data_IF_412514457422
#
_entry.id   IF_412514457422
#
_cell.length_a   1.000
_cell.length_b   1.000
_cell.length_c   1.000
_cell.angle_alpha   90.00
_cell.angle_beta   90.00
_cell.angle_gamma   90.00
#
_symmetry.space_group_name_H-M   'P 1'
#
loop_
_entity.id
_entity.type
_entity.pdbx_description
1 polymer ?
#
# COMPACT_ATOMS: atom_id res chain seq x y z
N UNK A 1 -26.61 -7.02 2.30
CA UNK A 1 -24.85 -6.48 2.32
C UNK A 1 -24.06 -5.87 1.85
N UNK A 2 -23.77 -5.50 2.17
CA UNK A 2 -22.89 -4.27 1.83
C UNK A 2 -21.94 -5.08 0.86
N UNK A 3 -21.55 -5.21 -0.33
CA UNK A 3 -20.58 -5.54 -1.03
C UNK A 3 -18.45 -5.06 -0.32
N UNK A 4 -18.15 -5.91 -0.41
CA UNK A 4 -16.47 -5.70 0.48
C UNK A 4 -16.06 -4.88 -0.91
N UNK A 5 -15.03 -3.49 -0.57
CA UNK A 5 -14.85 -2.82 -1.94
C UNK A 5 -13.24 -3.35 -1.46
N UNK A 6 -12.93 -3.43 -2.46
CA UNK A 6 -11.56 -3.03 -2.88
C UNK A 6 -10.90 -1.92 -3.07
N UNK A 7 -9.69 -1.73 -2.63
CA UNK A 7 -8.99 -0.29 -3.33
C UNK A 7 -8.02 -0.92 -4.01
N UNK A 8 -7.41 -0.46 -5.14
CA UNK A 8 -6.23 -1.31 -5.87
C UNK A 8 -5.27 -0.16 -5.94
N UNK A 9 -4.22 0.12 -5.91
CA UNK A 9 -2.94 1.22 -5.44
C UNK A 9 -1.86 0.91 -6.06
N UNK A 10 -0.79 1.47 -7.41
CA UNK A 10 0.09 1.89 -7.66
C UNK A 10 1.23 2.27 -6.23
N UNK A 11 2.48 1.65 -5.89
CA UNK A 11 3.33 2.11 -5.38
C UNK A 11 3.94 3.68 -5.87
N UNK A 12 4.24 4.47 -4.63
CA UNK A 12 4.45 5.50 -5.01
C UNK A 12 5.55 6.18 -5.37
N UNK A 13 5.71 7.62 -5.34
CA UNK A 13 7.56 7.89 -6.49
C UNK A 13 8.65 6.84 -6.09
N UNK A 14 9.33 6.57 -6.99
CA UNK A 14 10.67 5.78 -7.11
C UNK A 14 11.92 7.01 -7.58
N UNK A 15 12.71 6.77 -7.22
CA UNK A 15 13.97 8.03 -7.34
C UNK A 15 14.08 7.88 -8.95
N UNK A 16 14.36 8.82 -9.38
CA UNK A 16 15.33 9.33 -10.62
C UNK A 16 16.32 8.50 -10.98
N UNK A 17 16.55 7.60 -11.94
CA UNK A 17 18.08 7.04 -11.68
C UNK A 17 19.07 8.52 -12.00
N UNK A 18 20.44 8.17 -10.84
CA UNK A 18 21.12 9.54 -11.54
C UNK A 18 21.23 10.65 -10.60
N UNK A 19 19.98 11.09 -9.64
CA UNK A 19 19.72 12.09 -9.48
C UNK A 19 19.76 11.87 -7.86
N UNK A 20 18.53 10.76 -7.18
CA UNK A 20 18.88 10.95 -5.87
C UNK A 20 18.41 9.35 -5.66
N UNK A 21 19.13 9.23 -4.32
CA UNK A 21 18.31 8.02 -3.92
C UNK A 21 17.06 7.81 -3.60
N UNK A 22 15.98 6.75 -3.00
CA UNK A 22 14.89 6.95 -2.22
C UNK A 22 15.31 6.70 -0.76
N UNK A 23 14.44 6.19 -0.06
CA UNK A 23 14.82 5.85 1.31
C UNK A 23 13.88 4.73 1.94
N UNK A 24 14.25 3.64 3.03
CA UNK A 24 13.08 2.92 3.18
C UNK A 24 12.19 2.93 4.79
N UNK A 25 11.78 2.39 4.98
CA UNK A 25 11.32 2.73 6.05
C UNK A 25 11.95 3.12 7.29
N UNK A 26 13.06 3.09 7.66
CA UNK A 26 13.98 3.79 8.52
C UNK A 26 14.67 4.97 8.00
N UNK A 27 14.71 5.56 6.95
CA UNK A 27 15.22 6.69 6.88
C UNK A 27 16.79 6.31 6.00
N UNK A 28 16.81 5.09 5.83
CA UNK A 28 18.09 4.80 4.92
C UNK A 28 17.74 5.06 3.75
N UNK A 29 19.16 5.62 2.93
CA UNK A 29 19.45 5.42 1.16
C UNK A 29 19.08 4.37 0.63
N UNK A 30 18.43 3.99 -0.49
CA UNK A 30 18.20 2.79 -1.23
C UNK A 30 17.72 3.06 -2.67
N UNK A 31 17.67 2.52 -3.68
CA UNK A 31 17.43 2.50 -4.95
C UNK A 31 16.37 1.56 -5.30
N UNK A 32 15.53 1.45 -4.13
CA UNK A 32 14.66 0.62 -4.08
C UNK A 32 13.40 0.79 -2.95
N UNK A 33 13.78 2.01 -2.52
CA UNK A 33 12.83 2.52 -1.77
C UNK A 33 12.00 4.03 -2.79
N UNK A 34 11.02 4.70 -1.31
CA UNK A 34 10.59 5.88 -1.95
C UNK A 34 10.72 7.17 -1.97
N UNK A 35 10.98 7.84 -2.81
CA UNK A 35 11.57 9.40 -2.81
C UNK A 35 10.70 10.23 -1.21
N UNK A 36 11.10 11.33 -0.75
CA UNK A 36 10.46 11.87 0.33
C UNK A 36 9.00 12.41 -0.43
N UNK A 37 8.79 12.75 -1.42
CA UNK A 37 7.33 12.89 -2.47
C UNK A 37 6.65 11.60 -2.45
N UNK A 38 7.42 10.77 -2.39
CA UNK A 38 6.42 9.32 -2.61
C UNK A 38 5.97 8.96 -0.98
N UNK A 39 6.72 9.20 -0.15
CA UNK A 39 6.39 9.08 1.34
C UNK A 39 4.98 9.82 1.73
N UNK A 40 5.56 11.40 1.43
CA UNK A 40 4.24 12.26 1.54
C UNK A 40 3.08 12.37 1.21
N UNK A 41 3.04 11.39 -0.72
CA UNK A 41 1.90 11.37 -1.35
C UNK A 41 1.28 10.35 -0.73
N UNK A 42 2.01 8.75 0.24
CA UNK A 42 1.75 8.01 0.29
C UNK A 42 0.61 8.11 2.02
N UNK A 43 1.57 8.85 2.79
CA UNK A 43 0.85 9.36 3.83
C UNK A 43 -0.68 10.58 3.85
N UNK A 44 -0.78 11.43 2.46
CA UNK A 44 -1.49 12.20 2.22
C UNK A 44 -2.70 11.35 1.92
N UNK A 45 -2.57 10.30 0.93
CA UNK A 45 -3.98 9.22 0.74
C UNK A 45 -4.23 8.57 2.30
N UNK A 46 -3.45 8.22 2.63
CA UNK A 46 -4.06 7.64 3.93
C UNK A 46 -4.80 8.61 4.75
N UNK A 47 -4.56 10.16 4.99
CA UNK A 47 -5.05 10.91 5.18
C UNK A 47 -6.54 10.97 4.67
N UNK A 48 -6.60 11.30 3.08
CA UNK A 48 -7.90 11.07 2.17
C UNK A 48 -9.04 9.54 1.99
N UNK A 49 -8.08 9.23 2.73
CA UNK A 49 -9.02 7.36 3.28
C UNK A 49 -9.53 7.71 4.63
N UNK A 50 -8.79 8.38 5.50
CA UNK A 50 -9.29 8.02 6.81
C UNK A 50 -10.22 9.66 6.71
N UNK A 51 -10.55 10.41 5.90
CA UNK A 51 -12.12 11.24 5.84
C UNK A 51 -12.90 10.88 4.95
N UNK A 52 -12.72 9.81 4.24
CA UNK A 52 -13.42 9.08 3.42
C UNK A 52 -14.89 9.10 3.54
N UNK A 53 -15.66 8.54 3.23
CA UNK A 53 -17.07 7.93 3.30
C UNK A 53 -18.25 8.58 4.15
N UNK A 54 -18.04 10.60 3.42
CA UNK A 54 -18.92 10.78 2.74
C UNK A 54 -20.16 10.49 1.73
N UNK A 55 -21.88 10.89 2.31
CA UNK A 55 -22.32 10.40 1.35
C UNK A 55 -22.42 9.89 -0.62
N UNK A 56 -21.35 11.25 -0.60
CA UNK A 56 -20.93 11.54 -2.31
C UNK A 56 -20.06 10.97 -2.24
N UNK A 57 -19.17 10.36 -1.62
CA UNK A 57 -17.81 9.46 -1.62
C UNK A 57 -17.19 8.14 -1.45
N UNK A 58 -16.93 7.89 -2.77
CA UNK A 58 -16.82 6.35 -3.16
C UNK A 58 -15.77 5.85 -2.46
N UNK A 59 -14.82 6.55 -2.23
CA UNK A 59 -13.51 6.16 -1.22
C UNK A 59 -13.83 5.60 -0.03
N UNK A 60 -13.50 3.69 0.17
CA UNK A 60 -13.30 3.85 1.36
C UNK A 60 -12.42 3.87 2.43
N UNK A 61 -12.66 3.77 3.58
CA UNK A 61 -11.38 3.76 4.82
C UNK A 61 -11.29 2.46 4.91
N UNK A 62 -10.04 1.79 4.52
CA UNK A 62 -9.68 0.80 4.45
C UNK A 62 -9.64 0.34 6.18
N UNK A 63 -10.12 -1.49 6.46
CA UNK A 63 -9.69 -1.83 7.89
C UNK A 63 -8.15 -2.67 7.56
N UNK A 64 -7.92 -3.05 6.75
CA UNK A 64 -6.66 -3.37 6.47
C UNK A 64 -5.66 -3.29 4.97
N UNK A 65 -4.41 -2.87 4.69
CA UNK A 65 -3.88 -3.34 3.61
C UNK A 65 -3.22 -4.38 3.30
N UNK A 66 -2.97 -4.81 1.85
CA UNK A 66 -1.96 -5.40 1.22
C UNK A 66 -0.94 -5.14 0.74
N UNK A 67 0.37 -5.40 0.74
CA UNK A 67 1.51 -5.31 -0.18
C UNK A 67 2.06 -6.69 -0.77
N UNK A 68 2.55 -6.67 -2.12
CA UNK A 68 3.20 -7.53 -2.80
C UNK A 68 4.63 -8.24 -2.06
N UNK A 69 4.72 -9.35 -1.28
CA UNK A 69 6.20 -9.54 -0.79
C UNK A 69 6.97 -9.75 -2.07
N UNK A 70 8.24 -9.43 -1.77
CA UNK A 70 9.25 -9.27 -2.72
C UNK A 70 9.91 -11.16 -3.04
N UNK A 71 10.25 -10.85 -3.53
CA UNK A 71 11.23 -12.00 -4.19
C UNK A 71 12.70 -12.05 -5.20
N UNK A 72 13.65 -13.11 -5.13
CA UNK A 72 15.00 -12.92 -5.74
C UNK A 72 14.52 -12.53 -7.07
N UNK A 73 13.79 -12.12 -8.09
CA UNK A 73 13.11 -11.87 -9.82
C UNK A 73 12.81 -10.61 -9.00
N UNK A 74 11.87 -10.31 -8.21
CA UNK A 74 11.22 -9.03 -7.82
C UNK A 74 11.73 -8.48 -6.54
N UNK A 75 12.72 -7.83 -6.53
CA UNK A 75 13.36 -7.28 -5.28
C UNK A 75 12.56 -5.84 -5.09
N UNK A 76 11.89 -4.94 -5.34
CA UNK A 76 11.72 -4.29 -5.29
C UNK A 76 9.93 -3.79 -4.34
N UNK A 77 11.28 -2.84 -3.26
CA UNK A 77 9.88 -3.13 -2.12
C UNK A 77 9.20 -2.04 -2.04
N UNK A 78 8.63 -1.21 -2.79
CA UNK A 78 7.85 0.28 -2.75
C UNK A 78 6.48 -0.13 -2.86
N UNK A 79 5.77 -1.15 -3.06
CA UNK A 79 4.44 -1.38 -2.77
C UNK A 79 4.39 -1.67 -0.94
N UNK A 80 5.31 -2.33 -0.90
CA UNK A 80 5.30 -2.29 0.63
C UNK A 80 5.81 -0.88 1.50
N UNK A 81 6.99 -0.31 1.10
CA UNK A 81 6.80 1.01 1.92
C UNK A 81 5.31 1.77 0.90
N UNK A 82 4.91 2.01 0.42
CA UNK A 82 3.56 2.53 0.23
C UNK A 82 2.39 2.10 1.56
N UNK A 83 2.31 1.00 1.11
CA UNK A 83 1.58 0.53 2.31
C UNK A 83 1.95 0.30 3.69
N UNK A 84 2.77 0.71 4.01
CA UNK A 84 3.41 1.18 5.39
C UNK A 84 3.07 1.97 5.48
N UNK A 85 3.11 3.02 4.73
CA UNK A 85 3.20 4.78 5.33
C UNK A 85 1.53 5.10 5.23
N UNK A 86 0.64 3.89 4.39
CA UNK A 86 -0.92 4.36 4.60
C UNK A 86 -1.37 3.39 6.01
N UNK A 87 -1.04 2.01 6.02
CA UNK A 87 -1.16 1.48 7.34
C UNK A 87 -0.60 2.13 8.62
N UNK A 88 0.52 2.15 8.72
CA UNK A 88 0.75 3.13 10.02
C UNK A 88 -0.08 5.05 10.14
N UNK A 89 -0.48 5.21 9.26
CA UNK A 89 -0.85 6.10 9.16
C UNK A 89 -2.18 6.40 9.86
N UNK A 90 -3.38 5.14 9.14
CA UNK A 90 -4.49 4.80 9.16
C UNK A 90 -4.82 4.09 10.59
N UNK A 91 -4.00 3.16 11.33
CA UNK A 91 -3.62 2.57 12.26
C UNK A 91 -4.08 1.40 12.18
N UNK A 92 -4.21 0.58 11.03
CA UNK A 92 -4.17 -0.67 10.41
C UNK A 92 -4.07 -1.75 10.04
N UNK A 93 -3.76 -2.89 10.09
CA UNK A 93 -3.11 -3.96 9.86
C UNK A 93 -2.88 -4.08 8.25
N UNK A 94 -1.42 -4.01 8.37
CA UNK A 94 -0.57 -4.44 6.87
C UNK A 94 -0.04 -6.16 6.78
N UNK A 95 -0.29 -6.60 5.55
CA UNK A 95 -0.09 -7.74 5.75
C UNK A 95 0.64 -8.26 3.91
N UNK A 96 1.34 -9.08 3.85
CA UNK A 96 2.67 -8.63 2.90
C UNK A 96 3.27 -10.06 3.01
N UNK A 97 2.08 -11.32 2.62
CA UNK A 97 2.88 -12.57 2.63
C UNK A 97 2.65 -13.12 1.14
N UNK A 98 1.67 -12.54 0.46
CA UNK A 98 1.44 -12.78 -1.27
C UNK A 98 2.68 -12.23 -1.78
N UNK A 99 3.21 -13.24 -2.98
CA UNK A 99 3.95 -12.66 -3.65
C UNK A 99 3.05 -12.45 -5.22
N UNK A 100 4.05 -12.52 -6.10
CA UNK A 100 3.00 -12.51 -7.92
C UNK A 100 2.81 -14.17 -8.16
N UNK A 101 2.02 -13.98 -8.54
CA UNK A 101 1.14 -15.59 -8.98
C UNK A 101 0.42 -15.94 -7.96
N UNK A 102 0.43 -15.45 -6.56
CA UNK A 102 -0.46 -15.79 -5.38
C UNK A 102 -2.25 -15.14 -5.68
N UNK A 103 -2.17 -14.43 -6.90
CA UNK A 103 -3.55 -13.51 -6.53
C UNK A 103 -4.83 -14.29 -6.40
N UNK A 104 -5.14 -15.64 -6.73
CA UNK A 104 -6.03 -16.70 -6.73
C UNK A 104 -6.07 -16.72 -5.08
N UNK A 105 -4.98 -16.95 -4.50
CA UNK A 105 -4.94 -16.99 -2.65
C UNK A 105 -5.64 -16.02 -2.22
N UNK A 106 -4.64 -14.58 -2.43
CA UNK A 106 -4.95 -12.64 -2.25
C UNK A 106 -7.07 -12.93 -2.62
N UNK A 107 -7.06 -13.36 -3.60
CA UNK A 107 -8.74 -13.25 -3.77
C UNK A 107 -9.76 -14.02 -2.79
N UNK A 108 -8.97 -15.07 -2.55
CA UNK A 108 -9.77 -15.97 -1.52
C UNK A 108 -10.20 -15.43 0.16
N UNK A 109 -8.70 -15.14 0.36
CA UNK A 109 -8.47 -14.60 1.62
C UNK A 109 -9.10 -13.17 2.23
N UNK A 110 -8.69 -12.10 0.79
CA UNK A 110 -9.91 -10.80 0.86
C UNK A 110 -11.51 -10.98 1.01
N UNK A 111 -11.44 -11.69 0.03
CA UNK A 111 -13.42 -11.82 0.04
C UNK A 111 -14.13 -12.84 1.58
N UNK A 112 -13.16 -13.69 1.63
CA UNK A 112 -13.71 -14.50 2.87
C UNK A 112 -14.07 -13.53 4.00
N UNK A 113 -13.18 -12.70 4.31
CA UNK A 113 -12.70 -11.98 5.89
C UNK A 113 -14.07 -10.40 5.21
N UNK A 114 -14.98 -10.13 4.40
CA UNK A 114 -16.07 -8.84 4.51
C UNK A 114 -16.00 -8.04 4.76
N UNK A 115 -14.08 -7.78 5.02
CA UNK A 115 -13.74 -6.15 5.42
C UNK A 115 -13.16 -5.25 4.37
N UNK A 116 -13.23 -3.74 4.22
CA UNK A 116 -12.97 -2.85 3.30
C UNK A 116 -11.13 -3.34 3.05
N UNK A 117 -10.71 -3.32 1.70
CA UNK A 117 -8.87 -3.93 1.91
C UNK A 117 -8.85 -2.50 0.95
N UNK A 118 -7.35 -2.42 1.46
CA UNK A 118 -6.54 -1.99 0.49
C UNK A 118 -5.25 -2.78 0.32
#
# INVERSE_FOLDING_TARGET
MDQPMVVIVRHAEKPEPGVAEGVDHKGHPTGHGLTPRGWSRSGALAVRMAHAGAPSDRLPRPGRVYATATDPDHASDRPRLTAHGIAQRLGVPMRDHFGRGDEAALVAEVTGAGEPTL
#
